data_IF_174571729947
#
_entry.id   IF_174571729947
#
_cell.length_a   1.000
_cell.length_b   1.000
_cell.length_c   1.000
_cell.angle_alpha   90.00
_cell.angle_beta   90.00
_cell.angle_gamma   90.00
#
_symmetry.space_group_name_H-M   'P 1'
#
loop_
_entity.id
_entity.type
_entity.pdbx_description
1 polymer ?
#
# COMPACT_ATOMS: atom_id res chain seq x y z
N UNK A 1 -11.43 0.26 -5.57
CA UNK A 1 -10.91 -0.87 -5.47
C UNK A 1 -10.23 -0.86 -3.97
N UNK A 2 -9.50 -0.24 -2.92
CA UNK A 2 -9.12 -0.48 -1.38
C UNK A 2 -10.11 -0.39 -0.51
N UNK A 3 -11.10 1.06 -0.61
CA UNK A 3 -12.23 1.16 0.03
C UNK A 3 -13.30 0.29 -0.05
N UNK A 4 -13.63 -0.47 -1.44
CA UNK A 4 -14.33 -1.97 -2.04
C UNK A 4 -13.91 -3.04 -1.60
N UNK A 5 -12.86 -3.18 -0.94
CA UNK A 5 -12.43 -4.75 -0.67
C UNK A 5 -11.76 -5.26 -1.98
N UNK A 6 -11.48 -4.88 -3.19
CA UNK A 6 -11.15 -5.76 -4.19
C UNK A 6 -12.24 -5.54 -5.52
N UNK A 7 -12.38 -6.40 -6.31
CA UNK A 7 -11.27 -7.44 -6.62
C UNK A 7 -9.82 -6.86 -6.95
N UNK A 8 -8.85 -7.63 -6.58
CA UNK A 8 -7.21 -7.16 -6.83
C UNK A 8 -6.83 -8.03 -7.68
N UNK A 9 -6.06 -7.53 -8.69
CA UNK A 9 -5.12 -7.82 -9.80
C UNK A 9 -3.90 -8.72 -9.37
N UNK A 10 -3.49 -8.35 -8.74
CA UNK A 10 -2.30 -9.12 -7.95
C UNK A 10 -2.26 -9.89 -6.71
N UNK A 11 -1.76 -10.87 -6.33
CA UNK A 11 -1.94 -11.59 -5.35
C UNK A 11 -1.35 -11.08 -4.07
N UNK A 12 -0.30 -9.87 -4.52
CA UNK A 12 0.27 -9.30 -2.76
C UNK A 12 -0.72 -7.97 -3.05
N UNK A 13 -1.41 -7.41 -3.73
CA UNK A 13 -2.89 -6.84 -2.92
C UNK A 13 -3.51 -6.85 -1.64
N UNK A 14 -3.50 -6.06 -0.89
CA UNK A 14 -4.11 -6.19 0.62
C UNK A 14 -2.84 -7.28 1.58
N UNK A 15 -2.05 -7.73 0.88
CA UNK A 15 -0.83 -8.54 1.91
C UNK A 15 -0.53 -7.45 2.84
N UNK A 16 -0.18 -7.85 3.76
CA UNK A 16 0.67 -7.15 5.41
C UNK A 16 2.17 -6.51 4.53
N UNK A 17 2.34 -4.95 4.77
CA UNK A 17 3.23 -4.39 4.59
C UNK A 17 4.55 -4.12 5.59
N UNK A 18 5.59 -4.50 5.98
CA UNK A 18 6.27 -4.50 7.32
C UNK A 18 6.85 -3.58 8.29
N UNK A 19 6.86 -2.59 7.72
CA UNK A 19 7.58 -1.49 7.15
C UNK A 19 8.96 -1.35 8.19
N UNK A 20 9.48 -2.63 7.72
CA UNK A 20 10.83 -2.78 8.28
C UNK A 20 11.74 -1.59 7.97
N UNK A 21 11.63 -1.04 7.44
CA UNK A 21 13.05 0.62 6.86
C UNK A 21 12.51 1.60 7.80
N UNK A 22 11.36 1.26 8.67
CA UNK A 22 10.33 2.28 9.69
C UNK A 22 10.44 3.36 8.96
N UNK A 23 10.08 3.82 8.01
CA UNK A 23 9.87 4.95 7.21
C UNK A 23 8.64 5.56 7.36
N UNK A 24 7.23 4.89 7.27
CA UNK A 24 6.30 5.03 7.84
C UNK A 24 5.89 5.36 9.50
N UNK A 25 5.12 5.52 10.21
CA UNK A 25 4.99 5.77 11.38
C UNK A 25 4.67 4.52 12.16
N UNK A 26 5.56 4.06 12.70
CA UNK A 26 5.85 2.81 13.66
C UNK A 26 4.46 2.53 14.46
N UNK A 27 3.91 1.20 13.68
CA UNK A 27 2.68 0.84 14.38
C UNK A 27 2.38 -0.42 14.40
N UNK A 28 1.55 -1.33 14.93
CA UNK A 28 1.72 -2.92 15.45
C UNK A 28 1.56 -3.59 14.26
N UNK A 29 2.15 -4.90 14.04
CA UNK A 29 2.42 -5.58 12.79
C UNK A 29 0.91 -5.92 12.27
N UNK A 30 0.93 -5.65 11.28
CA UNK A 30 -0.16 -5.91 10.39
C UNK A 30 -1.16 -5.09 9.86
N UNK A 31 -0.69 -3.43 10.62
CA UNK A 31 -1.60 -2.54 10.44
C UNK A 31 -1.39 -2.31 9.44
N UNK A 32 -0.29 -1.87 8.17
CA UNK A 32 0.30 -2.03 6.67
C UNK A 32 -0.14 -2.82 6.27
N UNK A 33 -0.70 -2.47 4.80
CA UNK A 33 -1.18 -3.74 3.83
C UNK A 33 -0.68 -2.73 2.32
N UNK A 34 -0.37 -3.44 1.78
CA UNK A 34 -0.05 -2.71 0.04
C UNK A 34 -0.80 -3.03 -0.97
N UNK A 35 -0.89 -2.38 -1.83
CA UNK A 35 -1.54 -2.62 -2.79
C UNK A 35 -1.20 -1.58 -4.23
N UNK A 36 -0.99 -2.28 -5.29
CA UNK A 36 -0.60 -2.05 -6.39
C UNK A 36 -0.82 -1.05 -7.29
N UNK A 37 -0.60 -0.04 -7.69
CA UNK A 37 -0.73 1.18 -8.87
C UNK A 37 -0.21 0.78 -9.98
N UNK A 38 -1.25 0.64 -10.91
CA UNK A 38 -0.60 0.09 -12.48
C UNK A 38 -0.08 1.11 -12.79
N UNK A 39 1.62 0.93 -13.20
CA UNK A 39 2.43 1.19 -14.18
C UNK A 39 1.85 1.27 -16.04
N UNK A 40 1.49 2.33 -16.48
CA UNK A 40 1.09 2.04 -17.86
C UNK A 40 1.76 1.20 -18.19
N UNK A 41 1.99 0.12 -19.45
CA UNK A 41 2.86 -0.55 -20.19
C UNK A 41 3.69 -1.92 -19.50
N UNK A 42 3.65 -1.68 -18.34
CA UNK A 42 4.41 -2.66 -17.20
C UNK A 42 3.63 -3.90 -17.07
N UNK A 43 4.19 -4.85 -17.60
CA UNK A 43 4.02 -6.44 -17.64
C UNK A 43 3.70 -6.89 -16.16
N UNK A 44 4.79 -6.49 -15.57
CA UNK A 44 4.65 -6.76 -13.79
C UNK A 44 3.93 -5.72 -13.06
N UNK A 45 4.24 -5.94 -11.88
CA UNK A 45 3.65 -4.51 -10.98
C UNK A 45 4.02 -3.62 -11.18
N UNK A 46 5.55 -3.04 -11.80
CA UNK A 46 6.20 -1.93 -11.59
C UNK A 46 6.30 -1.81 -9.61
N UNK A 47 7.28 -0.55 -10.22
CA UNK A 47 7.47 0.14 -8.60
C UNK A 47 6.69 0.88 -7.68
N UNK A 48 5.33 1.11 -8.11
CA UNK A 48 4.24 1.90 -7.53
C UNK A 48 3.58 1.14 -7.14
N UNK A 49 3.13 1.71 -5.24
CA UNK A 49 1.93 1.08 -4.41
C UNK A 49 1.75 2.33 -3.66
N UNK A 50 0.60 1.63 -3.38
CA UNK A 50 -0.24 2.61 -2.18
C UNK A 50 0.06 1.61 -0.87
N UNK A 51 0.45 2.00 0.36
CA UNK A 51 0.21 1.64 1.69
C UNK A 51 -0.20 1.97 2.47
N UNK A 52 -1.46 1.45 2.84
CA UNK A 52 -2.95 1.85 3.89
C UNK A 52 -2.74 1.22 4.96
N UNK A 53 -2.95 1.85 6.21
CA UNK A 53 -2.74 1.82 7.90
C UNK A 53 -3.89 1.75 8.30
N UNK A 54 -4.26 0.81 8.66
CA UNK A 54 -5.69 0.84 9.88
C UNK A 54 -6.30 -0.27 10.19
N UNK A 55 -7.14 -0.36 11.08
CA UNK A 55 -8.01 -2.00 11.75
C UNK A 55 -8.30 -2.45 10.60
N UNK A 56 -9.21 -1.74 9.78
CA UNK A 56 -10.02 -2.01 9.02
C UNK A 56 -9.27 -2.18 7.38
N UNK A 57 -9.11 -3.36 6.90
CA UNK A 57 -8.38 -3.16 5.11
C UNK A 57 -9.48 -2.48 4.19
N UNK A 58 -10.24 -2.63 4.54
CA UNK A 58 -11.68 -1.61 3.26
C UNK A 58 -11.77 0.01 3.85
N UNK A 59 -11.08 0.65 5.17
CA UNK A 59 -11.26 1.37 5.82
C UNK A 59 -10.37 2.04 6.36
N UNK A 60 -9.10 2.35 5.81
CA UNK A 60 -8.08 2.86 6.09
C UNK A 60 -7.72 4.02 6.97
N UNK A 61 -7.07 4.46 7.95
CA UNK A 61 -6.78 5.61 8.91
C UNK A 61 -6.22 6.49 7.93
N UNK A 62 -4.80 5.92 7.39
CA UNK A 62 -4.14 6.57 5.97
C UNK A 62 -3.64 5.71 5.29
N UNK A 63 -3.49 6.52 4.29
CA UNK A 63 -2.66 5.97 2.95
C UNK A 63 -1.68 6.60 2.45
N UNK A 64 -0.48 5.97 1.85
CA UNK A 64 0.44 6.61 0.95
C UNK A 64 1.47 6.03 0.24
N UNK A 65 1.70 6.60 -0.88
CA UNK A 65 1.87 6.33 -2.17
C UNK A 65 3.54 6.37 -2.19
N UNK A 66 3.83 5.13 -2.60
CA UNK A 66 5.58 4.99 -2.93
C UNK A 66 5.85 4.69 -4.53
N UNK A 67 6.47 5.52 -5.65
CA UNK A 67 6.64 5.71 -6.59
C UNK A 67 8.08 4.87 -7.01
N UNK A 68 9.07 4.42 -5.57
CA UNK A 68 10.06 4.00 -6.33
C UNK A 68 10.30 2.75 -5.69
N UNK A 69 9.48 2.15 -5.29
CA UNK A 69 9.55 0.36 -4.88
C UNK A 69 9.88 0.63 -2.97
N UNK A 70 9.14 1.43 -2.63
CA UNK A 70 9.25 1.68 -1.19
C UNK A 70 10.59 2.14 -0.59
N UNK A 71 10.84 3.23 -1.45
CA UNK A 71 12.59 3.89 -0.86
C UNK A 71 12.29 5.31 -0.22
N UNK A 72 10.81 5.82 -1.16
CA UNK A 72 10.23 6.81 -0.07
C UNK A 72 8.89 7.01 -0.36
N UNK A 73 8.23 7.19 0.67
CA UNK A 73 6.53 7.90 1.31
C UNK A 73 5.99 9.15 0.56
N UNK A 74 5.12 9.40 0.42
CA UNK A 74 4.11 10.53 0.81
C UNK A 74 2.50 10.11 0.74
N UNK A 75 2.23 11.25 2.05
CA UNK A 75 0.93 10.93 2.65
C UNK A 75 -0.35 11.38 1.61
N UNK A 76 -1.32 10.35 1.23
CA UNK A 76 -2.62 10.84 0.62
C UNK A 76 -3.18 11.54 1.28
N UNK A 77 -3.66 12.99 1.06
CA UNK A 77 -4.23 13.56 1.85
C UNK A 77 -5.56 13.65 0.73
N UNK A 78 -7.10 13.56 1.52
CA UNK A 78 -8.11 13.39 0.69
C UNK A 78 -8.96 14.87 0.64
#
# INVERSE_FOLDING_TARGET
>A
LIYQGGPFKYDKDGTVFGNRERILPVSPRGYYREYTVKTPYARNRGARRIICGGAKPAAPDACFYTGDHYASFRKIVQ
#
